data_IF_285960558759
#
_entry.id   IF_285960558759
#
_cell.length_a   1.000
_cell.length_b   1.000
_cell.length_c   1.000
_cell.angle_alpha   90.00
_cell.angle_beta   90.00
_cell.angle_gamma   90.00
#
_symmetry.space_group_name_H-M   'P 1'
#
loop_
_entity.id
_entity.type
_entity.pdbx_description
1 polymer ?
#
# COMPACT_ATOMS: atom_id res chain seq x y z
N UNK A 1 -4.29 59.35 -48.15
CA UNK A 1 -5.68 59.48 -47.61
C UNK A 1 -6.36 57.68 -47.81
N UNK A 2 -6.28 57.30 -48.93
CA UNK A 2 -6.60 56.15 -48.88
C UNK A 2 -6.12 54.70 -48.17
N UNK A 3 -4.55 55.01 -47.76
CA UNK A 3 -3.21 54.12 -47.31
C UNK A 3 -3.69 53.59 -46.16
N UNK A 4 -3.99 55.12 -45.47
CA UNK A 4 -4.31 55.26 -44.09
C UNK A 4 -5.60 54.57 -43.44
N UNK A 5 -6.54 54.58 -44.18
CA UNK A 5 -8.06 53.91 -43.87
C UNK A 5 -7.84 52.37 -44.51
N UNK A 6 -6.83 52.47 -45.03
CA UNK A 6 -6.63 50.48 -45.13
C UNK A 6 -5.81 50.07 -44.45
N UNK A 7 -4.73 50.68 -43.61
CA UNK A 7 -4.25 50.41 -42.35
C UNK A 7 -5.36 50.25 -41.21
N UNK A 8 -5.73 51.15 -40.62
CA UNK A 8 -6.90 50.93 -39.97
C UNK A 8 -7.99 49.56 -40.07
N UNK A 9 -8.41 49.63 -41.42
CA UNK A 9 -9.47 48.65 -41.11
C UNK A 9 -8.58 47.05 -41.36
N UNK A 10 -7.25 46.85 -42.35
CA UNK A 10 -6.67 45.66 -41.55
C UNK A 10 -6.47 45.12 -40.23
N UNK A 11 -5.83 46.45 -39.11
CA UNK A 11 -6.00 46.08 -37.69
C UNK A 11 -7.17 45.89 -36.98
N UNK A 12 -8.05 46.28 -37.74
CA UNK A 12 -9.80 45.84 -36.38
C UNK A 12 -10.20 44.69 -37.30
N UNK A 13 -9.86 44.06 -38.61
CA UNK A 13 -10.31 42.92 -39.24
C UNK A 13 -8.81 42.17 -38.49
N UNK A 14 -7.75 42.34 -38.32
CA UNK A 14 -6.44 41.07 -37.63
C UNK A 14 -7.46 40.80 -36.06
N UNK A 15 -7.91 42.55 -35.20
CA UNK A 15 -8.73 42.55 -34.00
C UNK A 15 -9.72 41.69 -34.38
N UNK A 16 -10.37 41.47 -34.53
CA UNK A 16 -11.73 41.16 -35.01
C UNK A 16 -11.51 39.61 -34.87
N UNK A 17 -10.82 39.15 -36.22
CA UNK A 17 -10.38 37.68 -36.00
C UNK A 17 -9.79 37.04 -35.10
N UNK A 18 -8.84 37.83 -34.35
CA UNK A 18 -8.01 36.99 -33.32
C UNK A 18 -9.04 37.23 -31.90
N UNK A 19 -10.21 37.84 -31.91
CA UNK A 19 -11.38 37.49 -30.82
C UNK A 19 -12.35 36.31 -30.99
N UNK A 20 -12.68 36.28 -32.35
CA UNK A 20 -13.13 35.38 -33.32
C UNK A 20 -12.73 34.09 -33.04
N UNK A 21 -11.21 33.86 -33.37
CA UNK A 21 -10.51 32.62 -32.64
C UNK A 21 -10.62 31.93 -31.18
N UNK A 22 -10.61 33.02 -30.44
CA UNK A 22 -10.43 33.16 -28.56
C UNK A 22 -11.96 32.70 -28.81
N UNK A 23 -13.23 32.65 -29.18
CA UNK A 23 -14.40 32.81 -28.99
C UNK A 23 -14.69 31.55 -29.73
N UNK A 24 -14.35 31.22 -30.72
CA UNK A 24 -15.10 30.03 -31.51
C UNK A 24 -13.74 29.17 -30.84
N UNK A 25 -12.80 29.11 -30.26
CA UNK A 25 -12.05 28.37 -29.74
C UNK A 25 -13.08 27.56 -29.07
N UNK A 26 -13.00 25.72 -29.29
CA UNK A 26 -13.98 24.87 -28.38
C UNK A 26 -13.43 25.11 -26.71
N UNK A 27 -14.34 25.03 -25.89
CA UNK A 27 -13.49 25.23 -24.49
C UNK A 27 -12.49 24.42 -24.41
N UNK A 28 -11.14 23.47 -23.82
CA UNK A 28 -10.56 22.31 -23.53
C UNK A 28 -11.57 21.74 -22.88
N UNK A 29 -12.10 20.16 -23.86
CA UNK A 29 -12.78 18.93 -22.92
C UNK A 29 -12.12 19.04 -21.74
N UNK A 30 -12.98 19.46 -20.68
CA UNK A 30 -12.00 18.88 -19.26
C UNK A 30 -11.99 17.40 -19.25
N UNK A 31 -10.60 17.15 -19.58
CA UNK A 31 -9.68 15.61 -20.26
C UNK A 31 -9.67 15.67 -18.57
N UNK A 32 -10.57 14.43 -18.36
CA UNK A 32 -10.22 13.90 -16.92
C UNK A 32 -8.95 13.23 -17.08
N UNK A 33 -8.19 13.72 -16.49
CA UNK A 33 -6.64 13.27 -15.98
C UNK A 33 -6.47 12.17 -15.20
N UNK A 34 -6.16 11.26 -15.83
CA UNK A 34 -6.36 9.67 -14.88
C UNK A 34 -5.10 10.19 -13.69
N UNK A 35 -5.86 9.60 -12.62
CA UNK A 35 -5.35 9.29 -11.40
C UNK A 35 -3.82 8.29 -11.75
N UNK A 36 -2.61 8.82 -11.52
CA UNK A 36 -1.35 8.18 -11.89
C UNK A 36 -1.26 6.77 -11.41
N UNK A 37 -2.82 6.04 -10.23
CA UNK A 37 -2.71 4.45 -10.70
C UNK A 37 -3.47 4.03 -11.55
N UNK A 38 -3.94 4.37 -12.53
CA UNK A 38 -4.76 4.55 -13.16
C UNK A 38 -3.73 4.18 -14.70
N UNK A 39 -2.93 4.94 -14.62
CA UNK A 39 -1.86 4.67 -15.62
C UNK A 39 -0.38 4.60 -15.59
N UNK A 40 0.05 4.31 -14.34
CA UNK A 40 1.06 3.46 -13.92
C UNK A 40 1.51 2.64 -14.10
N UNK A 41 2.55 2.13 -15.08
CA UNK A 41 3.17 1.08 -14.70
C UNK A 41 3.76 0.78 -13.13
N UNK A 42 3.19 -0.70 -12.85
CA UNK A 42 3.84 -0.87 -11.70
C UNK A 42 4.35 -2.23 -11.87
N UNK A 43 5.53 -2.52 -11.01
CA UNK A 43 6.28 -3.85 -11.20
C UNK A 43 5.94 -3.99 -9.70
N UNK A 44 5.47 -5.54 -9.60
CA UNK A 44 5.84 -6.07 -8.00
C UNK A 44 6.95 -7.02 -8.34
N UNK A 45 7.79 -6.84 -7.29
CA UNK A 45 8.70 -7.64 -6.88
C UNK A 45 8.71 -8.48 -5.76
N UNK A 46 9.07 -9.70 -5.64
CA UNK A 46 9.37 -10.19 -5.40
C UNK A 46 10.59 -10.01 -4.63
N UNK A 47 10.96 -9.78 -3.46
CA UNK A 47 12.71 -8.99 -2.83
C UNK A 47 13.05 -10.45 -2.70
N UNK A 48 13.18 -11.41 -1.73
CA UNK A 48 13.53 -12.31 -1.63
C UNK A 48 14.18 -13.39 -3.03
N UNK A 49 13.92 -13.11 -4.22
CA UNK A 49 14.74 -13.40 -5.45
C UNK A 49 14.70 -12.74 -6.78
N UNK A 50 15.09 -10.97 -5.62
CA UNK A 50 15.01 -10.16 -6.84
C UNK A 50 16.73 -9.79 -7.40
N UNK A 51 17.56 -9.62 -5.69
CA UNK A 51 18.92 -8.89 -5.38
C UNK A 51 19.25 -8.91 -4.27
N UNK A 52 20.13 -9.74 -4.13
CA UNK A 52 20.78 -10.02 -2.69
C UNK A 52 22.26 -8.88 -2.78
N UNK A 53 22.41 -8.75 -1.82
CA UNK A 53 22.86 -7.20 -1.89
C UNK A 53 24.55 -7.50 -0.65
N UNK A 54 24.12 -8.69 0.73
CA UNK A 54 24.87 -8.95 1.58
C UNK A 54 26.05 -10.29 1.72
N UNK A 55 25.30 -11.09 0.23
CA UNK A 55 25.86 -12.26 0.32
C UNK A 55 25.02 -13.49 0.64
N UNK A 56 24.29 -13.61 1.75
CA UNK A 56 23.63 -14.33 2.39
C UNK A 56 22.44 -15.69 1.20
N UNK A 57 22.41 -14.91 0.24
CA UNK A 57 21.81 -15.79 -0.87
C UNK A 57 20.32 -15.56 -1.15
N UNK A 58 19.71 -14.66 -0.59
CA UNK A 58 18.67 -14.18 -0.44
C UNK A 58 18.49 -12.52 -0.47
N UNK A 59 17.57 -11.95 -1.92
CA UNK A 59 17.11 -10.77 -1.59
C UNK A 59 16.51 -10.12 -0.63
N UNK A 60 16.98 -8.92 -1.21
CA UNK A 60 17.03 -7.92 0.07
C UNK A 60 16.73 -6.40 -0.17
N UNK A 61 16.16 -5.89 0.35
CA UNK A 61 15.32 -4.20 0.07
C UNK A 61 16.98 -3.18 -0.01
N UNK A 62 17.75 -3.65 -0.17
CA UNK A 62 19.25 -2.63 -0.36
C UNK A 62 19.94 -3.23 -1.95
N UNK A 63 19.47 -4.44 -2.20
CA UNK A 63 19.19 -5.32 -3.76
C UNK A 63 18.23 -4.33 -4.00
N UNK A 64 16.94 -4.37 -3.82
CA UNK A 64 15.84 -3.76 -4.32
C UNK A 64 16.58 -2.20 -5.11
N UNK A 65 16.75 -0.87 -3.60
CA UNK A 65 17.05 -0.13 -3.81
C UNK A 65 18.58 0.56 -5.27
N UNK A 66 19.25 -0.81 -5.04
CA UNK A 66 20.17 -0.85 -5.86
C UNK A 66 19.81 -1.18 -7.62
N UNK A 67 19.16 -1.47 -7.81
CA UNK A 67 17.86 -1.51 -8.96
C UNK A 67 17.22 -1.02 -9.50
N UNK A 68 16.60 0.04 -8.63
CA UNK A 68 15.42 1.20 -8.70
C UNK A 68 15.86 1.77 -9.46
N UNK A 69 17.12 2.80 -9.97
CA UNK A 69 17.52 3.24 -11.46
C UNK A 69 17.53 2.34 -12.70
N UNK A 70 17.25 1.24 -12.35
CA UNK A 70 17.03 0.49 -13.65
C UNK A 70 15.42 0.12 -14.10
N UNK A 71 14.88 0.25 -12.79
CA UNK A 71 13.68 0.12 -12.94
C UNK A 71 12.79 1.47 -13.53
N UNK A 72 13.27 2.32 -13.07
CA UNK A 72 12.94 3.80 -13.32
C UNK A 72 12.89 3.81 -14.98
N UNK A 73 14.32 3.34 -15.80
CA UNK A 73 14.70 3.56 -16.84
C UNK A 73 13.95 2.59 -17.60
N UNK A 74 13.45 1.62 -17.46
CA UNK A 74 12.53 0.90 -18.69
C UNK A 74 11.23 0.93 -18.16
N UNK A 75 11.07 2.57 -17.56
CA UNK A 75 9.49 3.37 -17.56
C UNK A 75 8.43 2.41 -16.36
N UNK A 76 9.07 1.61 -15.47
CA UNK A 76 8.31 1.76 -14.02
C UNK A 76 8.28 3.12 -13.25
N UNK A 77 6.78 3.23 -13.12
CA UNK A 77 6.37 4.14 -12.49
C UNK A 77 5.97 3.83 -10.65
N UNK A 78 5.54 2.68 -10.58
CA UNK A 78 5.55 1.93 -9.38
C UNK A 78 5.92 0.85 -9.00
N UNK A 79 6.72 0.53 -8.04
CA UNK A 79 7.38 -0.55 -7.08
C UNK A 79 6.03 -0.85 -6.34
N UNK A 80 6.08 -2.56 -6.19
CA UNK A 80 5.47 -3.01 -4.67
C UNK A 80 6.32 -4.31 -4.76
N UNK A 81 6.57 -3.97 -3.58
CA UNK A 81 7.73 -5.14 -2.86
C UNK A 81 7.10 -5.92 -1.93
N UNK A 82 6.82 -6.96 -2.31
CA UNK A 82 6.18 -8.29 -1.92
C UNK A 82 7.28 -9.39 -1.58
N UNK A 83 7.56 -9.95 -0.53
CA UNK A 83 6.90 -9.76 1.06
C UNK A 83 7.59 -7.86 1.27
N UNK A 84 6.77 -7.53 2.48
CA UNK A 84 7.26 -6.24 2.94
C UNK A 84 7.26 -6.15 4.51
N UNK A 85 5.73 -6.91 5.02
CA UNK A 85 5.81 -6.64 6.47
C UNK A 85 5.86 -7.89 7.17
N UNK A 86 6.75 -7.78 8.27
CA UNK A 86 7.08 -9.61 8.89
C UNK A 86 6.09 -10.75 8.78
N UNK A 87 5.88 -11.30 8.48
CA UNK A 87 5.36 -12.47 8.18
C UNK A 87 5.37 -13.94 8.36
N UNK A 88 4.74 -14.87 8.97
CA UNK A 88 5.33 -16.45 8.87
C UNK A 88 5.54 -16.90 7.76
N UNK A 89 6.63 -17.32 7.59
CA UNK A 89 7.30 -18.04 5.93
C UNK A 89 6.35 -16.85 4.98
N UNK A 90 6.74 -15.43 4.60
CA UNK A 90 6.10 -14.77 3.41
C UNK A 90 4.50 -14.89 3.59
N UNK A 91 3.63 -15.92 4.64
CA UNK A 91 2.29 -15.55 4.73
C UNK A 91 1.41 -14.23 4.54
N UNK A 92 0.61 -14.24 4.23
CA UNK A 92 -0.22 -12.90 4.36
C UNK A 92 -1.00 -13.18 6.27
N UNK A 93 -0.42 -14.02 7.23
CA UNK A 93 -0.61 -13.45 7.52
C UNK A 93 0.29 -12.74 8.61
N UNK A 94 0.17 -11.52 8.86
CA UNK A 94 1.11 -10.73 9.62
C UNK A 94 1.45 -10.67 10.63
N UNK A 95 2.72 -10.40 11.32
CA UNK A 95 3.14 -10.60 12.46
C UNK A 95 2.77 -8.93 13.38
N UNK A 96 2.90 -8.00 12.63
CA UNK A 96 3.13 -6.77 12.92
C UNK A 96 2.51 -5.94 11.31
N UNK A 97 1.87 -4.51 11.86
CA UNK A 97 1.60 -4.01 10.20
C UNK A 97 2.59 -2.66 10.48
N UNK A 98 3.49 -2.86 11.52
CA UNK A 98 4.71 -1.10 11.73
C UNK A 98 5.77 -1.99 11.33
N UNK A 99 5.87 -2.96 11.32
CA UNK A 99 7.47 -3.66 11.23
C UNK A 99 7.47 -4.42 9.82
N UNK A 100 8.99 -3.87 8.92
CA UNK A 100 9.42 -4.44 7.64
C UNK A 100 9.87 -5.81 8.23
N UNK A 101 9.35 -7.01 7.20
CA UNK A 101 10.44 -8.18 7.68
C UNK A 101 11.96 -7.80 7.95
N UNK A 102 12.08 -8.38 9.03
CA UNK A 102 14.23 -8.62 9.21
C UNK A 102 14.78 -9.25 8.31
N UNK A 103 14.09 -10.24 8.10
CA UNK A 103 14.72 -10.72 6.28
C UNK A 103 15.30 -10.11 5.41
N UNK A 104 14.80 -8.62 5.10
CA UNK A 104 14.65 -7.73 4.15
C UNK A 104 15.85 -6.81 4.81
N UNK A 105 16.01 -6.74 5.64
CA UNK A 105 16.98 -5.90 6.52
C UNK A 105 16.50 -4.96 7.40
N UNK A 106 17.17 -3.87 8.08
CA UNK A 106 17.00 -3.16 9.73
C UNK A 106 15.40 -2.86 9.73
N UNK A 107 14.70 -2.27 10.23
CA UNK A 107 13.33 -1.27 9.78
C UNK A 107 13.51 -0.46 9.89
N UNK A 108 14.72 0.17 10.23
CA UNK A 108 14.86 1.63 9.57
C UNK A 108 15.38 1.96 8.02
N UNK A 109 15.51 1.20 7.20
CA UNK A 109 15.55 1.21 5.83
C UNK A 109 14.49 1.15 5.38
N UNK A 110 13.26 0.82 5.60
CA UNK A 110 11.66 0.97 5.25
C UNK A 110 11.41 2.50 4.62
N UNK A 111 11.91 3.50 5.91
CA UNK A 111 11.27 4.60 5.53
C UNK A 111 12.54 5.00 4.41
N UNK A 112 14.07 4.79 4.68
CA UNK A 112 14.95 4.83 3.68
C UNK A 112 14.33 4.39 2.02
N UNK A 113 13.99 3.23 2.16
CA UNK A 113 13.18 2.56 0.72
C UNK A 113 12.24 3.91 0.24
N UNK A 114 11.38 3.84 1.33
CA UNK A 114 10.20 4.95 0.68
C UNK A 114 10.52 6.15 -0.11
N UNK A 115 11.46 6.89 1.12
CA UNK A 115 11.68 8.37 0.11
C UNK A 115 12.77 8.09 -1.03
N UNK A 116 13.81 6.76 -0.92
CA UNK A 116 14.68 6.70 -2.07
C UNK A 116 13.67 6.47 -3.43
N UNK A 117 12.78 6.00 -3.63
CA UNK A 117 11.37 5.74 -4.25
C UNK A 117 10.78 6.83 -4.85
N UNK A 118 10.56 7.79 -4.02
CA UNK A 118 9.82 9.44 -3.99
C UNK A 118 10.73 10.26 -4.50
N UNK A 119 12.46 10.20 -4.67
CA UNK A 119 13.01 11.01 -4.76
C UNK A 119 13.74 10.30 -6.09
N UNK A 120 12.72 9.66 -6.69
CA UNK A 120 12.98 9.41 -8.49
C UNK A 120 11.58 9.72 -8.96
N UNK A 121 11.00 10.03 -8.41
CA UNK A 121 9.44 10.41 -8.83
C UNK A 121 8.69 9.13 -9.15
N UNK A 122 9.10 8.24 -8.42
CA UNK A 122 8.60 6.44 -8.02
C UNK A 122 7.44 6.74 -7.29
N UNK A 123 6.47 5.88 -7.58
CA UNK A 123 5.66 5.15 -6.27
C UNK A 123 5.58 3.89 -5.65
N UNK A 124 5.52 3.94 -4.31
CA UNK A 124 5.94 2.54 -3.05
C UNK A 124 4.68 2.07 -2.99
N UNK A 125 4.55 1.11 -3.30
CA UNK A 125 2.96 0.39 -2.85
C UNK A 125 3.26 -0.82 -2.00
N UNK A 126 2.71 -0.84 -1.19
CA UNK A 126 2.55 -1.97 -0.05
C UNK A 126 1.24 -2.81 0.10
N UNK A 127 1.69 -4.13 0.20
CA UNK A 127 0.17 -4.55 0.80
C UNK A 127 0.12 -4.63 2.26
N UNK A 128 -1.06 -4.55 2.73
CA UNK A 128 -1.61 -4.71 3.59
C UNK A 128 -2.80 -5.74 3.85
N UNK A 129 -2.54 -7.29 4.43
CA UNK A 129 -3.59 -7.86 4.99
C UNK A 129 -4.59 -8.03 6.10
N UNK A 130 -5.65 -7.73 5.40
CA UNK A 130 -6.99 -7.69 6.23
C UNK A 130 -7.74 -8.61 6.74
N UNK A 131 -7.27 -9.53 5.91
CA UNK A 131 -8.40 -10.35 6.63
C UNK A 131 -7.79 -11.47 7.81
N UNK A 132 -6.22 -11.87 8.01
CA UNK A 132 -6.02 -12.50 9.09
C UNK A 132 -4.71 -12.00 9.30
N UNK A 133 -4.22 -12.46 10.88
CA UNK A 133 -2.94 -11.91 11.31
C UNK A 133 -2.14 -13.45 11.98
N UNK A 134 -0.86 -13.66 11.77
CA UNK A 134 -0.65 -14.42 13.04
C UNK A 134 -1.25 -14.72 14.02
N UNK A 135 -1.36 -15.69 14.52
CA UNK A 135 -1.19 -16.16 16.09
C UNK A 135 -0.16 -15.36 17.30
N UNK A 136 0.86 -15.33 16.71
CA UNK A 136 2.20 -14.82 16.82
C UNK A 136 1.57 -12.45 16.99
N UNK A 137 0.92 -12.25 15.87
CA UNK A 137 0.56 -11.12 16.18
C UNK A 137 -0.07 -10.53 17.38
N UNK A 138 0.49 -9.48 18.17
CA UNK A 138 0.18 -8.71 19.34
C UNK A 138 -1.31 -8.86 19.65
N UNK A 139 -2.11 -8.32 18.61
CA UNK A 139 -3.63 -8.03 18.81
C UNK A 139 -4.04 -9.73 19.38
N UNK A 140 -3.91 -10.86 18.60
CA UNK A 140 -4.18 -12.00 18.91
C UNK A 140 -3.47 -12.14 20.45
N UNK A 141 -2.78 -12.53 20.76
CA UNK A 141 -1.82 -12.44 22.20
C UNK A 141 -2.65 -11.73 23.24
N UNK A 142 -3.26 -10.49 23.06
CA UNK A 142 -3.86 -9.60 23.96
C UNK A 142 -5.46 -10.17 23.83
N UNK A 143 -6.06 -10.87 22.56
CA UNK A 143 -7.04 -10.94 22.49
C UNK A 143 -7.37 -12.42 23.13
N UNK A 144 -6.62 -13.26 23.08
CA UNK A 144 -6.34 -14.23 23.36
C UNK A 144 -6.45 -14.61 25.36
N UNK A 145 -5.96 -13.65 25.82
CA UNK A 145 -5.74 -12.72 27.43
C UNK A 145 -7.09 -11.76 27.53
N UNK A 146 -7.40 -11.59 27.15
CA UNK A 146 -8.85 -10.95 27.78
C UNK A 146 -9.46 -10.13 28.66
N UNK A 147 -9.39 -11.88 28.97
CA UNK A 147 -9.39 -11.92 30.75
C UNK A 147 -8.73 -11.00 31.41
N UNK A 148 -7.75 -10.70 31.07
CA UNK A 148 -6.98 -9.61 31.88
C UNK A 148 -7.55 -8.30 31.61
N UNK A 149 -7.45 -7.59 32.44
CA UNK A 149 -8.21 -6.02 31.95
C UNK A 149 -7.88 -5.63 31.40
N UNK A 150 -6.65 -5.59 30.96
CA UNK A 150 -5.58 -4.25 30.75
C UNK A 150 -5.94 -4.87 28.35
N UNK A 151 -6.47 -6.23 28.72
CA UNK A 151 -6.18 -6.61 27.03
C UNK A 151 -7.50 -6.59 26.89
N UNK A 152 -8.89 -6.41 27.93
CA UNK A 152 -10.27 -6.65 27.62
C UNK A 152 -10.73 -6.38 26.44
N UNK A 153 -10.10 -4.87 25.99
CA UNK A 153 -10.38 -4.07 24.74
C UNK A 153 -10.39 -4.92 23.17
N UNK A 154 -9.31 -6.13 23.48
CA UNK A 154 -9.01 -6.82 22.93
C UNK A 154 -9.61 -8.10 22.21
N UNK A 155 -10.47 -8.33 23.03
CA UNK A 155 -11.42 -9.25 23.02
C UNK A 155 -12.33 -9.69 22.18
N UNK A 156 -12.65 -8.69 21.38
CA UNK A 156 -13.92 -8.89 20.42
C UNK A 156 -12.62 -8.49 19.05
N UNK A 157 -11.53 -8.31 18.76
CA UNK A 157 -10.76 -8.33 17.53
C UNK A 157 -10.50 -10.02 16.65
N UNK A 158 -11.10 -11.14 16.80
CA UNK A 158 -11.28 -12.38 16.03
C UNK A 158 -12.58 -13.24 16.69
N UNK A 159 -12.69 -14.25 15.77
CA UNK A 159 -13.82 -14.81 16.47
C UNK A 159 -13.77 -15.88 16.93
N UNK A 160 -13.95 -15.55 18.39
CA UNK A 160 -13.88 -16.62 19.51
C UNK A 160 -15.35 -17.30 19.51
N UNK A 161 -14.99 -18.68 19.83
CA UNK A 161 -16.34 -19.59 20.35
C UNK A 161 -16.42 -20.48 21.34
N UNK A 162 -17.13 -21.06 21.87
CA UNK A 162 -17.12 -21.81 23.05
C UNK A 162 -16.90 -23.69 22.41
N UNK A 163 -17.75 -23.70 20.91
CA UNK A 163 -18.20 -24.59 19.98
C UNK A 163 -17.41 -24.48 18.88
N UNK A 164 -16.63 -25.11 18.23
CA UNK A 164 -15.93 -24.91 17.16
C UNK A 164 -16.05 -26.02 16.21
N UNK A 165 -16.00 -25.68 15.13
CA UNK A 165 -16.25 -26.46 13.51
C UNK A 165 -14.55 -26.85 13.50
N UNK A 166 -14.51 -28.58 13.25
CA UNK A 166 -13.15 -28.84 13.02
C UNK A 166 -12.25 -28.69 11.95
N UNK A 167 -12.76 -28.02 10.97
CA UNK A 167 -11.94 -27.05 9.92
C UNK A 167 -11.72 -25.93 9.60
N UNK A 168 -12.28 -24.67 10.81
CA UNK A 168 -11.56 -23.82 10.64
C UNK A 168 -11.29 -23.02 12.33
N UNK A 169 -11.62 -24.05 12.91
CA UNK A 169 -10.98 -23.71 14.62
C UNK A 169 -10.40 -24.47 15.11
N UNK A 170 -9.15 -23.96 15.67
CA UNK A 170 -8.50 -24.60 16.43
C UNK A 170 -8.68 -23.80 18.08
N UNK A 171 -8.22 -25.17 19.20
CA UNK A 171 -8.73 -24.74 20.34
C UNK A 171 -7.35 -24.16 21.29
N UNK A 172 -7.69 -22.96 21.67
CA UNK A 172 -6.59 -22.31 22.66
C UNK A 172 -7.67 -21.91 24.12
N UNK A 173 -6.75 -22.76 25.07
CA UNK A 173 -7.19 -22.59 26.75
C UNK A 173 -8.85 -22.81 26.53
N UNK A 174 -9.61 -23.80 26.23
CA UNK A 174 -10.89 -24.14 26.20
C UNK A 174 -11.82 -23.42 25.46
N UNK A 175 -10.81 -22.19 24.49
CA UNK A 175 -12.08 -21.61 23.61
C UNK A 175 -11.74 -21.75 22.34
N UNK A 176 -12.06 -21.93 21.17
CA UNK A 176 -12.14 -21.75 19.77
C UNK A 176 -12.06 -20.79 18.99
N UNK A 177 -10.89 -20.52 18.38
CA UNK A 177 -10.80 -19.17 17.19
C UNK A 177 -10.60 -19.91 15.64
N UNK A 178 -11.28 -18.68 15.05
CA UNK A 178 -11.78 -18.73 13.61
C UNK A 178 -10.01 -18.84 13.25
N UNK A 179 -9.64 -19.63 11.87
CA UNK A 179 -8.74 -19.28 11.16
C UNK A 179 -8.90 -19.37 9.60
N UNK A 180 -7.67 -19.49 8.99
CA UNK A 180 -8.11 -19.67 7.72
C UNK A 180 -7.57 -21.25 7.67
N UNK A 181 -8.27 -21.64 6.24
CA UNK A 181 -8.57 -23.46 6.29
C UNK A 181 -7.02 -23.60 6.10
N UNK A 182 -6.38 -24.75 6.35
CA UNK A 182 -5.33 -25.81 6.38
C UNK A 182 -4.16 -24.40 7.25
N UNK A 183 -4.46 -23.63 7.72
CA UNK A 183 -3.59 -22.30 8.78
C UNK A 183 -4.25 -21.98 9.79
N UNK A 184 -3.80 -22.60 10.80
CA UNK A 184 -4.14 -22.33 12.20
C UNK A 184 -3.19 -21.35 12.99
N UNK A 185 -1.83 -20.72 12.07
CA UNK A 185 -1.30 -19.47 12.63
C UNK A 185 -2.37 -18.66 11.72
N UNK A 186 -2.91 -18.30 10.97
CA UNK A 186 -3.51 -17.58 10.36
C UNK A 186 -5.03 -16.87 11.00
N UNK A 187 -4.99 -16.45 12.05
CA UNK A 187 -6.18 -15.89 12.78
C UNK A 187 -7.59 -15.22 12.16
N UNK A 188 -8.15 -15.52 11.83
CA UNK A 188 -9.44 -14.57 11.14
C UNK A 188 -9.89 -12.91 12.32
N UNK A 189 -9.37 -12.07 11.35
CA UNK A 189 -10.02 -10.45 12.16
C UNK A 189 -11.34 -10.42 11.96
N UNK A 190 -12.21 -10.17 12.83
CA UNK A 190 -13.62 -10.12 13.19
C UNK A 190 -14.09 -8.07 12.91
N UNK A 191 -14.39 -7.98 11.48
CA UNK A 191 -14.66 -6.92 10.69
C UNK A 191 -15.51 -6.43 11.56
N UNK A 192 -16.25 -6.82 12.16
CA UNK A 192 -17.94 -6.42 12.65
C UNK A 192 -17.47 -5.49 14.13
N UNK A 193 -16.21 -5.73 14.96
CA UNK A 193 -15.85 -4.88 15.21
C UNK A 193 -15.55 -3.28 15.69
N UNK A 194 -15.82 -2.54 16.50
CA UNK A 194 -15.50 -1.00 15.21
C UNK A 194 -14.14 -0.59 16.46
N UNK A 195 -13.69 -1.10 17.27
CA UNK A 195 -11.91 -0.97 18.20
C UNK A 195 -11.36 -1.62 17.03
N UNK A 196 -11.50 -2.92 16.33
CA UNK A 196 -10.64 -3.18 15.17
C UNK A 196 -10.15 -2.56 14.15
N UNK A 197 -11.28 -2.11 13.74
CA UNK A 197 -11.51 -1.07 12.78
C UNK A 197 -11.09 0.20 12.96
N UNK A 198 -10.65 0.87 14.39
CA UNK A 198 -10.62 2.05 14.55
C UNK A 198 -8.33 1.91 14.33
N UNK A 199 -8.45 0.34 15.05
CA UNK A 199 -6.91 0.53 15.00
C UNK A 199 -6.33 -0.13 13.66
N UNK A 200 -6.97 -1.18 12.79
CA UNK A 200 -6.38 -1.26 11.23
C UNK A 200 -6.25 0.01 10.62
N UNK A 201 -7.25 1.58 10.54
CA UNK A 201 -6.87 2.68 10.52
C UNK A 201 -5.34 3.55 10.98
N UNK A 202 -5.26 3.38 12.23
CA UNK A 202 -3.91 3.93 12.58
C UNK A 202 -2.96 2.99 11.73
N UNK A 203 -2.89 1.95 11.67
CA UNK A 203 -1.93 0.60 11.34
C UNK A 203 -2.09 1.09 9.75
N UNK A 204 -2.66 1.49 9.06
CA UNK A 204 -2.76 2.52 7.75
C UNK A 204 -2.02 3.49 7.64
N UNK A 205 -2.18 4.32 8.54
CA UNK A 205 -1.43 5.78 8.78
C UNK A 205 0.05 5.55 9.09
N UNK A 206 0.52 4.35 9.60
CA UNK A 206 1.99 4.30 10.34
C UNK A 206 3.12 4.74 9.18
N UNK A 207 3.15 4.32 7.93
CA UNK A 207 4.17 4.16 6.86
C UNK A 207 3.57 5.65 6.02
N UNK A 208 4.12 6.84 6.44
CA UNK A 208 4.03 8.19 5.57
C UNK A 208 4.30 8.09 4.43
N UNK A 209 3.68 8.11 3.28
CA UNK A 209 4.11 8.21 1.89
C UNK A 209 4.00 7.15 1.01
N UNK A 210 3.42 5.90 1.75
CA UNK A 210 3.16 4.50 1.40
C UNK A 210 1.93 4.78 0.15
N UNK A 211 1.33 4.30 -0.53
CA UNK A 211 0.29 3.95 -1.21
C UNK A 211 -0.52 2.79 -0.97
N UNK A 212 -0.97 2.28 -0.22
CA UNK A 212 -1.81 1.23 0.09
C UNK A 212 -2.39 0.57 -0.59
N UNK A 213 -2.40 -0.96 -1.14
CA UNK A 213 -3.41 -1.45 -2.05
C UNK A 213 -3.68 -2.29 -1.02
N UNK A 214 -5.65 -2.01 -0.98
CA UNK A 214 -6.31 -2.80 -0.24
C UNK A 214 -7.18 -4.08 -1.14
#
# INVERSE_FOLDING_TARGET
MILFILFWLIWIALFVIAILIVVMSPGCTVRWRPNWWQTAVTYNVWVPSFQDSDGDGYGDMRGLLDRLENLRKSGVQTVWPAPFLISDNFSNAVRSYDQMDPALGPNQLADEAIDAVHDKGMKFVMSIPIATTSTEHDWFLKSATASIPENRNYSGFYHWTKEGAKHYFTERKGLYYMHEKGNNKAAVLNWQNSNLRSHMFVSYSFFTGVEILC
#
